data_IF_853543098054
#
_entry.id   IF_853543098054
#
_cell.length_a   1.000
_cell.length_b   1.000
_cell.length_c   1.000
_cell.angle_alpha   90.00
_cell.angle_beta   90.00
_cell.angle_gamma   90.00
#
_symmetry.space_group_name_H-M   'P 1'
#
loop_
_entity.id
_entity.type
_entity.pdbx_description
1 polymer ?
#
# COMPACT_ATOMS: atom_id res chain seq x y z
N UNK A 1 -5.70 -20.77 -6.01
CA UNK A 1 -6.18 -19.19 -5.79
C UNK A 1 -5.05 -18.32 -5.43
N UNK A 2 -4.86 -17.76 -6.46
CA UNK A 2 -3.60 -16.59 -6.79
C UNK A 2 -3.47 -15.74 -6.10
N UNK A 3 -4.59 -14.85 -4.75
CA UNK A 3 -4.78 -14.18 -4.03
C UNK A 3 -4.23 -14.68 -2.61
N UNK A 4 -4.52 -16.24 -2.58
CA UNK A 4 -4.60 -17.09 -1.34
C UNK A 4 -3.05 -16.57 -0.23
N UNK A 5 -1.79 -16.68 -1.29
CA UNK A 5 -0.67 -16.69 -0.20
C UNK A 5 -0.52 -14.81 -0.14
N UNK A 6 -0.92 -13.93 -0.33
CA UNK A 6 -0.92 -12.93 -0.64
C UNK A 6 -2.39 -12.39 0.73
N UNK A 7 -3.16 -12.91 0.79
CA UNK A 7 -3.97 -12.99 2.14
C UNK A 7 -3.53 -13.38 3.08
N UNK A 8 -2.42 -14.75 3.00
CA UNK A 8 -2.03 -15.16 4.51
C UNK A 8 -0.86 -14.06 5.06
N UNK A 9 -0.23 -13.30 3.60
CA UNK A 9 0.76 -12.50 4.37
C UNK A 9 -0.15 -11.51 5.14
N UNK A 10 -1.40 -10.67 4.75
CA UNK A 10 -1.57 -9.82 5.11
C UNK A 10 -1.98 -10.21 6.81
N UNK A 11 -2.50 -11.41 6.88
CA UNK A 11 -3.42 -12.11 8.37
C UNK A 11 -2.10 -12.18 9.12
N UNK A 12 -0.79 -12.63 8.74
CA UNK A 12 0.09 -13.26 9.63
C UNK A 12 0.80 -11.61 10.00
N UNK A 13 0.84 -10.80 9.20
CA UNK A 13 1.47 -9.46 9.94
C UNK A 13 0.28 -8.52 10.87
N UNK A 14 -0.96 -8.85 10.11
CA UNK A 14 -1.72 -7.82 11.49
C UNK A 14 -1.49 -8.95 12.43
N UNK A 15 -1.52 -10.09 12.87
CA UNK A 15 -1.40 -10.49 14.10
C UNK A 15 -0.65 -10.85 14.54
N UNK A 16 0.84 -10.20 13.81
CA UNK A 16 1.79 -10.05 15.06
C UNK A 16 2.12 -9.13 16.26
N UNK A 17 3.21 -9.41 16.53
CA UNK A 17 3.27 -8.56 17.88
C UNK A 17 4.10 -7.41 17.78
N UNK A 18 4.80 -6.88 15.95
CA UNK A 18 5.20 -5.45 15.86
C UNK A 18 4.05 -4.36 15.98
N UNK A 19 5.08 -3.66 16.24
CA UNK A 19 4.69 -1.74 16.55
C UNK A 19 4.32 -1.66 15.14
N UNK A 20 3.43 -0.32 15.28
CA UNK A 20 2.35 -0.33 14.25
C UNK A 20 3.52 -0.01 12.59
N UNK A 21 4.38 0.91 12.44
CA UNK A 21 4.95 1.22 11.78
C UNK A 21 5.81 -0.35 11.24
N UNK A 22 6.20 -0.72 11.65
CA UNK A 22 7.18 -2.26 11.30
C UNK A 22 6.08 -2.93 10.82
N UNK A 23 4.82 -3.22 11.52
CA UNK A 23 3.48 -3.74 10.69
C UNK A 23 2.67 -3.24 9.36
N UNK A 24 3.18 -1.37 9.37
CA UNK A 24 2.64 -1.08 7.56
C UNK A 24 3.82 -1.76 7.16
N UNK A 25 5.19 -1.10 7.49
CA UNK A 25 6.16 -1.71 6.32
C UNK A 25 6.14 -3.45 5.58
N UNK A 26 6.22 -4.12 6.66
CA UNK A 26 5.85 -5.46 6.55
C UNK A 26 4.26 -6.12 5.70
N UNK A 27 3.64 -5.58 6.38
CA UNK A 27 2.62 -5.70 5.19
C UNK A 27 2.46 -5.44 3.87
N UNK A 28 3.15 -4.29 3.91
CA UNK A 28 3.47 -3.79 2.20
C UNK A 28 5.05 -4.53 1.43
N UNK A 29 5.90 -4.50 2.32
CA UNK A 29 6.89 -4.89 1.83
C UNK A 29 6.76 -6.17 1.44
N UNK A 30 6.02 -7.39 2.39
CA UNK A 30 6.08 -9.05 2.08
C UNK A 30 5.70 -9.31 1.21
N UNK A 31 4.01 -8.65 0.37
CA UNK A 31 3.30 -8.98 -1.12
C UNK A 31 4.23 -8.66 -1.70
N UNK A 32 5.23 -7.57 -2.11
CA UNK A 32 5.62 -6.15 -2.70
C UNK A 32 7.05 -8.16 -2.77
N UNK A 33 7.41 -8.17 -1.97
CA UNK A 33 8.67 -9.32 -2.27
C UNK A 33 8.17 -10.19 -3.36
N UNK A 34 7.34 -11.01 -2.79
CA UNK A 34 6.73 -11.79 -3.56
C UNK A 34 6.33 -11.92 -4.64
N UNK A 35 5.64 -10.14 -5.20
CA UNK A 35 5.04 -10.54 -6.82
C UNK A 35 6.88 -10.29 -7.31
N UNK A 36 7.85 -9.14 -6.52
CA UNK A 36 9.02 -9.41 -7.20
C UNK A 36 9.68 -10.65 -7.89
N UNK A 37 9.31 -11.31 -7.24
CA UNK A 37 10.08 -12.90 -6.61
C UNK A 37 9.17 -13.62 -8.05
N UNK A 38 8.06 -13.60 -8.11
CA UNK A 38 7.25 -14.21 -9.27
C UNK A 38 7.91 -13.12 -11.07
N UNK A 39 7.99 -12.01 -10.91
CA UNK A 39 8.16 -11.12 -12.04
C UNK A 39 10.02 -11.92 -12.29
N UNK A 40 10.75 -11.84 -11.50
CA UNK A 40 12.30 -12.11 -11.30
C UNK A 40 12.42 -13.68 -11.92
N UNK A 41 11.13 -14.48 -12.17
CA UNK A 41 11.50 -15.78 -12.32
C UNK A 41 10.58 -15.90 -13.73
N UNK A 42 9.82 -15.43 -13.59
CA UNK A 42 9.25 -15.21 -15.21
C UNK A 42 8.79 -14.06 -15.85
N UNK A 43 9.11 -12.94 -16.06
CA UNK A 43 8.61 -11.87 -16.42
C UNK A 43 6.98 -12.35 -17.25
N UNK A 44 7.12 -12.49 -18.39
CA UNK A 44 6.03 -13.33 -19.45
C UNK A 44 4.91 -13.61 -18.30
N UNK A 45 5.18 -14.96 -17.88
CA UNK A 45 4.13 -14.89 -17.13
C UNK A 45 3.85 -14.24 -16.21
N UNK A 46 4.11 -13.31 -15.29
CA UNK A 46 4.12 -12.22 -14.86
C UNK A 46 2.76 -11.12 -15.86
N UNK A 47 3.71 -11.08 -16.33
CA UNK A 47 2.39 -9.70 -17.67
C UNK A 47 0.94 -10.95 -18.36
N UNK A 48 1.19 -11.91 -18.14
CA UNK A 48 0.23 -12.81 -18.57
C UNK A 48 -0.65 -12.56 -17.55
N UNK A 49 -0.85 -12.80 -16.09
CA UNK A 49 -1.21 -12.94 -14.60
C UNK A 49 -2.15 -11.34 -14.58
N UNK A 50 -1.35 -10.11 -15.01
CA UNK A 50 -1.91 -8.38 -14.81
C UNK A 50 -2.98 -8.67 -15.88
N UNK A 51 -2.87 -8.91 -16.89
CA UNK A 51 -4.08 -9.16 -17.95
C UNK A 51 -5.58 -9.94 -17.59
N UNK A 52 -4.90 -10.95 -17.09
CA UNK A 52 -5.66 -11.90 -16.68
C UNK A 52 -6.84 -11.19 -15.11
N UNK A 53 -5.52 -10.41 -14.24
CA UNK A 53 -6.61 -9.67 -13.61
C UNK A 53 -7.31 -8.96 -13.72
N UNK A 54 -6.83 -7.77 -14.89
CA UNK A 54 -7.47 -6.61 -14.96
C UNK A 54 -9.41 -7.30 -15.77
N UNK A 55 -9.17 -8.89 -16.39
CA UNK A 55 -10.01 -8.85 -16.49
C UNK A 55 -11.19 -9.37 -15.45
N UNK A 56 -10.44 -9.88 -14.55
CA UNK A 56 -11.25 -10.42 -13.62
C UNK A 56 -11.29 -9.14 -12.03
N UNK A 57 -12.36 -8.22 -12.76
CA UNK A 57 -12.59 -7.06 -11.68
C UNK A 57 -13.09 -7.09 -10.51
N UNK A 58 -14.15 -8.01 -10.60
CA UNK A 58 -14.87 -8.62 -9.22
C UNK A 58 -13.65 -9.24 -8.40
N UNK A 59 -12.70 -10.30 -8.23
CA UNK A 59 -11.85 -10.28 -7.43
C UNK A 59 -10.66 -9.32 -7.11
N UNK A 60 -10.74 -9.04 -7.91
CA UNK A 60 -9.39 -7.77 -7.75
C UNK A 60 -10.31 -6.79 -6.38
N UNK A 61 -11.11 -6.17 -7.17
CA UNK A 61 -12.00 -5.34 -5.85
C UNK A 61 -12.05 -6.00 -5.07
N UNK A 62 -12.30 -7.60 -4.19
CA UNK A 62 -13.00 -7.95 -3.42
C UNK A 62 -11.28 -8.09 -2.52
N UNK A 63 -10.20 -8.45 -3.12
CA UNK A 63 -8.41 -8.71 -2.83
C UNK A 63 -8.77 -7.17 -2.23
N UNK A 64 -8.82 -6.02 -3.04
CA UNK A 64 -8.33 -4.11 -2.63
C UNK A 64 -9.20 -4.37 -1.04
N UNK A 65 -10.45 -4.33 -1.17
CA UNK A 65 -11.41 -4.70 0.04
C UNK A 65 -10.56 -5.05 1.34
N UNK A 66 -10.54 -6.91 0.99
CA UNK A 66 -9.81 -7.34 2.29
C UNK A 66 -8.47 -6.55 2.50
N UNK A 67 -7.55 -6.11 1.41
CA UNK A 67 -6.58 -5.44 1.78
C UNK A 67 -6.79 -4.17 3.01
N UNK A 68 -7.89 -3.49 2.99
CA UNK A 68 -8.39 -2.01 3.26
C UNK A 68 -8.60 -2.55 4.57
N UNK A 69 -9.43 -3.77 4.71
CA UNK A 69 -9.57 -3.96 6.13
C UNK A 69 -8.84 -4.23 7.26
N UNK A 70 -7.59 -5.19 6.62
CA UNK A 70 -6.57 -5.38 7.28
C UNK A 70 -5.77 -3.57 7.68
N UNK A 71 -5.52 -2.97 6.75
CA UNK A 71 -4.78 -1.56 6.45
C UNK A 71 -5.42 -0.95 7.64
N UNK A 72 -6.98 -1.18 7.70
CA UNK A 72 -7.34 -0.27 9.11
C UNK A 72 -7.27 -0.31 10.39
N UNK A 73 -7.23 -1.95 10.44
CA UNK A 73 -6.50 -2.30 12.03
C UNK A 73 -4.91 -1.97 12.17
N UNK A 74 -4.15 -1.79 11.02
CA UNK A 74 -2.76 -1.16 11.60
C UNK A 74 -2.77 0.38 11.71
N UNK A 75 -3.70 1.12 10.77
CA UNK A 75 -3.80 2.30 11.13
C UNK A 75 -4.40 2.88 12.60
N UNK A 76 -5.71 1.89 12.96
CA UNK A 76 -6.23 2.36 14.70
C UNK A 76 -5.16 2.00 15.16
N UNK A 77 -3.89 0.89 15.38
CA UNK A 77 -3.08 0.71 15.79
C UNK A 77 -2.11 1.89 16.47
N UNK A 78 -1.68 2.56 14.91
CA UNK A 78 -1.20 3.94 14.97
C UNK A 78 -1.68 4.68 15.05
N UNK A 79 -2.97 5.17 15.10
CA UNK A 79 -3.65 6.07 15.83
C UNK A 79 -3.63 6.58 17.20
N UNK A 80 -3.53 4.96 17.85
CA UNK A 80 -3.94 5.16 19.01
C UNK A 80 -2.60 5.25 20.03
N UNK A 81 -1.33 4.91 19.29
CA UNK A 81 -0.21 5.59 19.72
C UNK A 81 0.18 7.29 19.49
N UNK A 82 -0.39 8.00 18.61
CA UNK A 82 -0.95 9.32 18.37
C UNK A 82 -0.57 9.51 16.74
N UNK A 83 0.07 8.99 16.14
CA UNK A 83 -0.12 8.99 14.31
C UNK A 83 -0.98 9.28 14.08
N UNK A 84 -1.03 10.16 12.53
CA UNK A 84 -2.21 10.35 11.80
C UNK A 84 -3.21 11.74 12.15
N UNK A 85 -2.95 12.39 13.11
CA UNK A 85 -3.65 13.28 13.78
C UNK A 85 -4.45 13.56 12.91
N UNK A 86 -5.82 13.86 13.47
CA UNK A 86 -6.74 14.73 12.81
C UNK A 86 -7.50 13.80 11.61
N UNK A 87 -6.88 13.12 10.77
CA UNK A 87 -7.72 12.10 10.19
C UNK A 87 -8.27 11.32 10.98
N UNK A 88 -9.29 11.13 9.66
CA UNK A 88 -10.44 9.68 9.87
C UNK A 88 -9.20 7.98 9.46
N UNK A 89 -9.89 6.91 9.69
CA UNK A 89 -9.58 5.83 9.00
C UNK A 89 -9.09 6.11 7.67
N UNK A 90 -10.85 6.17 6.84
CA UNK A 90 -11.02 6.10 5.85
C UNK A 90 -9.84 7.14 5.00
N UNK A 91 -9.96 8.31 5.24
CA UNK A 91 -8.58 9.22 4.87
C UNK A 91 -7.43 8.62 5.02
N UNK A 92 -6.88 8.21 5.98
CA UNK A 92 -5.91 7.63 6.71
C UNK A 92 -5.22 6.42 4.77
N UNK A 93 -6.36 5.85 4.92
CA UNK A 93 -6.44 4.68 3.83
C UNK A 93 -5.98 5.14 2.56
N UNK A 94 -6.83 6.14 2.46
CA UNK A 94 -6.71 6.36 1.13
C UNK A 94 -5.28 7.33 0.77
N UNK A 95 -5.11 8.22 1.43
CA UNK A 95 -3.70 8.67 1.37
C UNK A 95 -2.44 7.93 1.52
N UNK A 96 -2.74 6.84 2.43
CA UNK A 96 -1.54 5.87 2.41
C UNK A 96 -1.20 4.74 0.86
N UNK A 97 -2.80 4.34 0.34
CA UNK A 97 -2.94 3.47 -0.74
C UNK A 97 -2.25 4.42 -1.63
N UNK A 98 -2.49 5.81 -1.39
CA UNK A 98 -2.32 6.79 -3.17
C UNK A 98 -0.08 6.59 -2.57
N UNK A 99 0.34 6.60 -1.80
CA UNK A 99 1.64 6.97 -1.62
C UNK A 99 2.72 5.79 -2.05
N UNK A 100 2.10 4.27 -1.47
CA UNK A 100 2.11 3.19 -1.82
C UNK A 100 1.99 2.43 -3.01
N UNK A 101 1.23 3.16 -4.02
CA UNK A 101 0.38 2.62 -5.18
C UNK A 101 0.96 1.79 -5.97
N UNK A 102 2.56 2.18 -6.38
CA UNK A 102 3.60 1.32 -7.28
C UNK A 102 3.67 0.03 -6.47
N UNK A 103 3.54 0.24 -5.40
CA UNK A 103 4.08 -1.55 -4.23
C UNK A 103 3.01 -2.17 -4.29
N UNK A 104 1.71 -1.84 -4.78
CA UNK A 104 0.39 -2.61 -4.80
C UNK A 104 -0.45 -2.95 -5.82
N UNK A 105 -0.46 -1.78 -6.89
CA UNK A 105 -0.71 -2.08 -7.92
C UNK A 105 -0.45 -3.03 -8.37
N UNK A 106 -0.39 -4.35 -9.12
CA UNK A 106 0.46 -4.64 -10.27
C UNK A 106 0.86 -4.34 -11.79
N UNK A 107 0.17 -3.85 -11.96
CA UNK A 107 -0.34 -2.88 -13.37
C UNK A 107 1.15 -1.77 -13.44
N UNK A 108 0.62 -0.70 -12.34
CA UNK A 108 2.02 -0.08 -12.16
C UNK A 108 3.27 -0.14 -11.78
N UNK A 109 3.19 -1.62 -10.67
CA UNK A 109 4.59 -2.22 -10.67
C UNK A 109 5.02 -2.69 -11.76
N UNK A 110 4.64 -3.88 -12.49
CA UNK A 110 5.32 -4.12 -13.81
C UNK A 110 5.91 -2.95 -14.84
N UNK A 111 5.39 -1.63 -14.35
CA UNK A 111 6.00 -0.75 -15.69
C UNK A 111 7.37 -0.36 -14.78
N UNK A 112 6.87 -0.41 -13.81
CA UNK A 112 8.37 0.53 -12.84
C UNK A 112 8.70 -0.27 -11.91
N UNK A 113 9.24 -1.98 -12.26
CA UNK A 113 9.71 -2.76 -11.42
C UNK A 113 11.36 -2.29 -10.83
N UNK A 114 12.00 -1.84 -11.72
CA UNK A 114 13.45 -2.12 -12.02
C UNK A 114 13.60 -0.81 -11.02
N UNK A 115 12.42 0.09 -10.73
CA UNK A 115 13.15 1.58 -9.93
C UNK A 115 12.13 1.16 -8.60
N UNK A 116 12.04 0.30 -7.87
CA UNK A 116 11.57 -0.21 -6.76
C UNK A 116 12.21 -0.89 -5.79
N UNK A 117 12.13 -0.91 -4.58
CA UNK A 117 13.16 -1.74 -3.71
C UNK A 117 12.35 -1.61 -1.79
N UNK A 118 13.08 -2.49 -1.60
CA UNK A 118 12.42 -2.73 -0.11
C UNK A 118 12.35 -1.12 0.34
N UNK A 119 13.87 -0.75 0.76
CA UNK A 119 14.52 0.02 1.31
C UNK A 119 14.27 1.41 0.72
N UNK A 120 13.66 1.24 -0.57
CA UNK A 120 12.79 2.82 -0.89
C UNK A 120 11.41 2.60 -0.14
N UNK A 121 10.75 1.84 -0.09
CA UNK A 121 9.08 1.34 0.30
C UNK A 121 9.62 1.55 2.09
N UNK A 122 10.63 1.01 2.94
CA UNK A 122 10.65 1.44 3.81
C UNK A 122 10.99 3.08 4.31
N UNK A 123 11.42 3.71 3.36
CA UNK A 123 11.92 5.09 3.48
C UNK A 123 10.38 5.82 3.64
N UNK A 124 9.42 5.66 2.22
CA UNK A 124 8.19 6.37 2.48
C UNK A 124 7.42 5.79 3.64
N UNK A 125 7.22 4.28 4.15
CA UNK A 125 6.60 4.27 5.58
C UNK A 125 6.95 4.92 6.20
N UNK A 126 8.25 5.47 6.48
CA UNK A 126 9.10 6.28 7.42
C UNK A 126 8.20 7.55 7.39
N UNK A 127 8.49 8.00 6.42
CA UNK A 127 7.74 9.61 5.60
C UNK A 127 6.08 9.50 6.55
N UNK A 128 5.63 8.43 6.06
CA UNK A 128 3.89 8.40 6.29
C UNK A 128 3.85 8.47 7.69
N UNK A 129 4.36 8.15 8.48
CA UNK A 129 4.75 8.20 10.43
C UNK A 129 4.68 9.41 10.73
N UNK A 130 6.17 9.90 9.76
CA UNK A 130 6.81 11.50 10.52
C UNK A 130 5.96 11.83 10.07
N UNK A 131 5.19 12.54 9.15
CA UNK A 131 4.60 13.17 8.16
C UNK A 131 3.00 13.10 8.47
N UNK A 132 2.40 12.61 8.11
CA UNK A 132 1.31 12.26 7.40
C UNK A 132 0.18 13.20 8.72
N UNK A 133 -0.82 13.56 8.32
CA UNK A 133 -1.40 14.23 9.67
C UNK A 133 -2.92 15.08 8.64
N UNK A 134 -3.62 15.53 9.42
CA UNK A 134 -4.77 16.61 8.83
C UNK A 134 -4.19 17.99 8.91
N UNK A 135 -2.69 18.28 9.58
CA UNK A 135 -2.35 19.47 9.56
C UNK A 135 -2.03 20.17 8.22
N UNK A 136 -2.20 21.10 7.44
CA UNK A 136 -1.71 21.75 6.74
C UNK A 136 -0.84 22.65 6.57
N UNK A 137 0.62 22.21 5.87
CA UNK A 137 1.83 22.78 6.31
C UNK A 137 1.99 22.99 5.04
N UNK A 138 0.89 24.51 3.92
CA UNK A 138 1.68 24.61 3.10
C UNK A 138 1.37 24.23 1.78
N UNK A 139 0.87 22.69 1.46
CA UNK A 139 0.21 22.57 0.02
C UNK A 139 -0.79 22.41 -0.60
N UNK A 140 -1.96 23.48 0.64
CA UNK A 140 -3.16 23.07 0.21
C UNK A 140 -3.19 24.14 -1.42
N UNK A 141 -4.20 23.95 -1.97
CA UNK A 141 -4.85 24.94 -3.28
C UNK A 141 -4.71 26.44 -2.98
N UNK A 142 -3.76 26.77 -3.98
CA UNK A 142 -3.93 28.43 -3.85
C UNK A 142 -5.36 28.65 -4.64
N UNK A 143 -6.06 29.56 -3.84
CA UNK A 143 -7.61 29.73 -4.29
C UNK A 143 -7.28 31.46 -5.08
N UNK A 144 -8.25 31.51 -5.89
CA UNK A 144 -7.84 32.35 -7.16
C UNK A 144 -6.70 32.56 -7.53
N UNK A 145 -5.83 31.23 -8.15
CA UNK A 145 -5.30 30.79 -9.08
C UNK A 145 -5.96 30.38 -10.06
N UNK A 146 -6.05 31.02 -11.38
CA UNK A 146 -6.34 31.20 -12.97
C UNK A 146 -5.73 30.35 -13.86
N UNK A 147 -6.70 28.87 -14.43
CA UNK A 147 -5.48 28.22 -15.23
C UNK A 147 -5.38 29.62 -16.57
N UNK A 148 -4.58 29.60 -17.15
CA UNK A 148 -4.03 30.64 -18.35
C UNK A 148 -4.62 30.34 -19.53
#
# INVERSE_FOLDING_TARGET
>A
HWFAPKVAIMEEVVASDLPPRRKMFEFFARRFTALKAEWDADPVAFATYVEIGQENFEQIRSYIDLGDHYLAEIIGEAMAEGHFAGLSIDEAISLINQMVNVYVNIGAMAQLMQRLSEDKLARIVDAIFDGLSATDRGAKPLTGLRAA
#
